data_IF_286328787373
#
_entry.id   IF_286328787373
#
_cell.length_a   1.000
_cell.length_b   1.000
_cell.length_c   1.000
_cell.angle_alpha   90.00
_cell.angle_beta   90.00
_cell.angle_gamma   90.00
#
_symmetry.space_group_name_H-M   'P 1'
#
loop_
_entity.id
_entity.type
_entity.pdbx_description
1 polymer ?
#
# COMPACT_ATOMS: atom_id res chain seq x y z
N UNK A 1 3.33 24.16 -65.48
CA UNK A 1 3.03 25.03 -64.27
C UNK A 1 2.10 24.14 -63.15
N UNK A 2 0.89 23.07 -63.75
CA UNK A 2 0.18 23.09 -62.93
C UNK A 2 0.83 21.46 -61.81
N UNK A 3 1.66 20.57 -62.67
CA UNK A 3 2.16 19.16 -62.16
C UNK A 3 2.97 20.01 -61.11
N UNK A 4 3.61 21.08 -61.09
CA UNK A 4 4.55 21.36 -59.99
C UNK A 4 4.12 22.06 -58.67
N UNK A 5 2.57 22.28 -58.62
CA UNK A 5 1.90 22.65 -57.81
C UNK A 5 0.84 21.21 -56.84
N UNK A 6 0.98 20.60 -57.99
CA UNK A 6 -0.03 19.17 -57.87
C UNK A 6 1.21 18.00 -56.66
N UNK A 7 2.62 18.61 -57.22
CA UNK A 7 3.38 17.49 -56.24
C UNK A 7 3.83 18.59 -55.35
N UNK A 8 4.26 19.64 -55.40
CA UNK A 8 4.26 20.46 -53.75
C UNK A 8 3.10 20.29 -52.80
N UNK A 9 2.14 20.41 -53.36
CA UNK A 9 0.54 20.15 -52.31
C UNK A 9 0.96 18.37 -51.86
N UNK A 10 1.25 17.48 -52.75
CA UNK A 10 1.52 15.76 -52.39
C UNK A 10 2.74 15.58 -51.25
N UNK A 11 4.09 16.77 -51.44
CA UNK A 11 5.17 17.15 -50.46
C UNK A 11 4.59 17.32 -49.10
N UNK A 12 3.84 18.42 -49.54
CA UNK A 12 3.40 19.07 -48.11
C UNK A 12 2.19 18.39 -47.46
N UNK A 13 1.29 17.47 -48.08
CA UNK A 13 0.39 16.29 -47.17
C UNK A 13 1.63 15.01 -46.96
N UNK A 14 2.24 14.87 -47.70
CA UNK A 14 3.49 13.54 -46.90
C UNK A 14 4.28 14.32 -45.03
N UNK A 15 4.32 15.56 -45.46
CA UNK A 15 5.01 16.23 -44.20
C UNK A 15 4.40 16.25 -43.40
N UNK A 16 2.84 16.61 -43.13
CA UNK A 16 1.81 16.53 -42.54
C UNK A 16 1.61 15.53 -41.86
N UNK A 17 1.45 14.39 -42.47
CA UNK A 17 1.37 13.00 -41.99
C UNK A 17 2.55 12.17 -41.07
N UNK A 18 3.95 12.43 -41.65
CA UNK A 18 5.02 12.16 -40.66
C UNK A 18 4.94 12.81 -39.39
N UNK A 19 4.52 14.29 -39.53
CA UNK A 19 4.41 14.86 -38.14
C UNK A 19 3.49 14.20 -37.32
N UNK A 20 2.07 14.20 -37.61
CA UNK A 20 1.28 13.68 -37.34
C UNK A 20 1.57 12.14 -36.62
N UNK A 21 2.12 11.38 -37.57
CA UNK A 21 2.83 10.15 -36.93
C UNK A 21 3.71 9.93 -35.67
N UNK A 22 4.66 10.98 -35.71
CA UNK A 22 5.32 11.62 -34.89
C UNK A 22 4.69 12.05 -33.29
N UNK A 23 3.78 12.77 -33.17
CA UNK A 23 2.84 13.18 -32.39
C UNK A 23 2.04 11.94 -31.88
N UNK A 24 1.59 10.84 -32.60
CA UNK A 24 0.95 9.96 -32.28
C UNK A 24 1.82 8.73 -30.88
N UNK A 25 3.33 8.91 -31.80
CA UNK A 25 4.00 7.81 -31.14
C UNK A 25 4.64 8.82 -29.85
N UNK A 26 4.72 9.97 -30.06
CA UNK A 26 4.99 10.83 -28.04
C UNK A 26 3.75 10.43 -27.56
N UNK A 27 2.50 10.58 -28.00
CA UNK A 27 1.79 10.60 -27.05
C UNK A 27 1.31 9.31 -26.67
N UNK A 28 1.08 8.26 -27.35
CA UNK A 28 1.28 6.68 -26.93
C UNK A 28 2.47 6.58 -25.55
N UNK A 29 3.43 6.96 -26.19
CA UNK A 29 4.21 7.04 -25.25
C UNK A 29 4.29 7.45 -23.48
N UNK A 30 4.17 8.62 -24.58
CA UNK A 30 2.98 9.85 -22.76
C UNK A 30 2.54 9.00 -22.12
N UNK A 31 1.32 8.20 -22.83
CA UNK A 31 -0.25 7.60 -21.89
C UNK A 31 0.81 6.60 -21.49
N UNK A 32 1.62 5.64 -21.90
CA UNK A 32 2.34 4.60 -21.33
C UNK A 32 2.54 4.48 -19.89
N UNK A 33 3.90 5.65 -20.27
CA UNK A 33 4.60 6.14 -19.32
C UNK A 33 3.70 6.81 -18.45
N UNK A 34 3.06 7.79 -17.87
CA UNK A 34 1.60 8.01 -17.41
C UNK A 34 0.99 6.60 -16.37
N UNK A 35 0.43 5.76 -16.96
CA UNK A 35 -0.20 4.55 -16.80
C UNK A 35 0.87 3.43 -15.97
N UNK A 36 1.96 2.98 -16.21
CA UNK A 36 2.47 2.89 -15.26
C UNK A 36 3.29 3.78 -14.37
N UNK A 37 3.09 4.98 -14.40
CA UNK A 37 3.59 5.93 -13.11
C UNK A 37 2.62 5.72 -12.14
N UNK A 38 1.44 5.79 -12.42
CA UNK A 38 -0.14 5.08 -11.82
C UNK A 38 -0.45 4.09 -11.02
N UNK A 39 0.53 3.43 -11.64
CA UNK A 39 0.54 1.73 -11.47
C UNK A 39 1.02 2.09 -10.16
N UNK A 40 2.44 2.68 -9.84
CA UNK A 40 3.45 2.49 -9.12
C UNK A 40 3.03 2.82 -7.68
N UNK A 41 2.40 3.98 -7.85
CA UNK A 41 1.46 4.97 -6.79
C UNK A 41 0.20 4.24 -6.06
N UNK A 42 -0.48 3.11 -6.55
CA UNK A 42 -1.83 2.58 -6.22
C UNK A 42 -1.17 0.97 -5.16
N UNK A 43 -1.20 1.46 -4.09
CA UNK A 43 -1.50 0.56 -3.14
C UNK A 43 -2.64 0.36 -2.00
N UNK A 44 -2.96 -0.80 -1.49
CA UNK A 44 -3.82 -1.36 -0.75
C UNK A 44 -3.87 -2.47 -0.54
N UNK A 45 -3.94 -3.18 0.79
CA UNK A 45 -4.53 -4.46 1.82
C UNK A 45 -5.20 -4.60 2.21
N UNK A 46 -6.06 -5.86 2.60
CA UNK A 46 -6.15 -6.62 3.64
C UNK A 46 -6.35 -7.74 4.02
N UNK A 47 -6.23 -7.84 5.22
CA UNK A 47 -5.72 -9.25 5.73
C UNK A 47 -6.24 -9.68 7.31
N UNK A 48 -6.72 -10.81 7.39
CA UNK A 48 -6.45 -11.63 8.79
C UNK A 48 -5.73 -12.05 9.71
N UNK A 49 -5.35 -12.01 11.04
CA UNK A 49 -4.75 -12.88 11.57
C UNK A 49 -4.09 -14.44 11.32
N UNK A 50 -5.64 -14.99 11.11
CA UNK A 50 -5.76 -16.49 10.99
C UNK A 50 -5.82 -16.28 9.03
N UNK A 51 -5.81 -17.33 8.35
CA UNK A 51 -5.69 -17.84 7.08
C UNK A 51 -7.42 -18.38 7.01
N UNK A 52 -7.77 -18.96 7.99
CA UNK A 52 -9.22 -20.07 8.20
C UNK A 52 -9.56 -20.08 9.74
N UNK A 53 -10.59 -19.96 10.13
CA UNK A 53 -11.40 -20.03 11.04
C UNK A 53 -11.38 -19.42 12.21
N UNK A 54 -11.13 -19.88 13.69
CA UNK A 54 -10.69 -18.41 14.81
C UNK A 54 -9.31 -19.26 15.54
N UNK A 55 -8.62 -19.06 16.45
CA UNK A 55 -7.72 -19.15 17.16
C UNK A 55 -7.42 -18.25 17.88
N UNK A 56 -6.34 -18.19 18.74
CA UNK A 56 -5.55 -17.58 19.66
C UNK A 56 -3.85 -17.05 19.28
N UNK A 57 -3.17 -15.47 19.34
CA UNK A 57 -2.39 -15.43 18.50
C UNK A 57 -1.60 -14.91 20.01
N UNK A 58 -0.79 -15.16 20.36
CA UNK A 58 0.19 -15.06 21.67
C UNK A 58 -0.29 -16.35 23.00
N UNK A 59 0.23 -15.90 23.70
CA UNK A 59 0.75 -14.40 24.45
C UNK A 59 1.75 -14.37 23.93
N UNK A 60 2.13 -12.61 24.17
CA UNK A 60 3.44 -12.74 23.63
C UNK A 60 4.09 -11.60 25.30
N UNK A 61 5.38 -12.04 25.71
CA UNK A 61 6.35 -11.49 26.84
C UNK A 61 6.88 -10.32 26.38
N UNK A 62 7.28 -9.96 25.01
CA UNK A 62 8.18 -8.55 24.02
C UNK A 62 7.01 -8.28 22.98
N UNK A 63 7.41 -7.23 22.39
CA UNK A 63 7.11 -7.04 21.25
C UNK A 63 7.14 -8.00 20.28
N UNK A 64 6.13 -8.36 19.93
CA UNK A 64 6.33 -9.54 18.90
C UNK A 64 5.22 -9.03 17.66
N UNK A 65 6.06 -8.72 16.46
CA UNK A 65 4.92 -8.38 15.44
C UNK A 65 4.09 -9.57 14.74
N UNK A 66 3.02 -8.99 14.56
CA UNK A 66 1.68 -9.67 14.35
C UNK A 66 1.70 -10.26 12.72
N UNK A 67 1.52 -11.11 12.37
CA UNK A 67 1.65 -11.66 11.00
C UNK A 67 0.27 -11.61 10.74
N UNK A 68 -0.69 -11.04 9.53
CA UNK A 68 -1.72 -11.52 9.24
C UNK A 68 -1.72 -12.46 8.10
N UNK A 69 -1.96 -13.12 8.30
CA UNK A 69 -1.47 -14.73 6.77
C UNK A 69 -2.68 -14.92 6.11
N UNK A 70 -4.12 -14.05 6.80
CA UNK A 70 -4.96 -14.53 5.61
C UNK A 70 -5.22 -13.54 4.99
N UNK A 71 -4.16 -12.93 4.17
CA UNK A 71 -4.93 -12.14 3.08
C UNK A 71 -5.60 -12.03 2.00
N UNK A 72 -6.86 -11.05 2.35
CA UNK A 72 -7.57 -10.89 1.12
C UNK A 72 -7.48 -10.40 -0.15
N UNK A 73 -6.73 -9.35 0.07
CA UNK A 73 -6.08 -8.15 -0.91
C UNK A 73 -4.41 -7.51 -0.68
N UNK A 74 -4.09 -7.27 -1.66
CA UNK A 74 -2.75 -6.98 -1.77
C UNK A 74 -2.28 -6.22 -2.73
N UNK A 75 -3.18 -5.37 -3.24
CA UNK A 75 -2.77 -4.08 -4.40
C UNK A 75 -1.15 -3.42 -4.47
N UNK A 76 -0.49 -3.88 -5.28
CA UNK A 76 0.85 -3.15 -5.33
C UNK A 76 1.58 -4.33 -4.94
N UNK A 77 1.38 -5.18 -3.91
CA UNK A 77 2.26 -5.97 -2.87
C UNK A 77 3.16 -5.46 -2.44
N UNK A 78 2.44 -4.28 -1.50
CA UNK A 78 3.27 -3.57 -0.59
C UNK A 78 3.00 -4.29 0.82
N UNK A 79 2.19 -5.22 1.01
CA UNK A 79 2.27 -5.91 2.32
C UNK A 79 3.17 -7.33 2.26
N UNK A 80 3.96 -7.54 2.99
CA UNK A 80 4.41 -8.70 3.03
C UNK A 80 3.81 -9.93 3.88
N UNK A 81 3.01 -10.92 3.84
CA UNK A 81 2.15 -12.14 4.30
C UNK A 81 3.15 -12.58 5.70
N UNK A 82 4.29 -13.06 4.85
CA UNK A 82 5.45 -13.67 6.07
C UNK A 82 6.22 -12.83 7.33
N UNK A 83 5.74 -11.76 7.00
CA UNK A 83 6.73 -10.85 8.02
C UNK A 83 5.72 -9.81 8.49
N UNK A 84 4.55 -9.50 7.80
CA UNK A 84 3.71 -8.74 8.85
C UNK A 84 3.72 -7.14 8.45
N UNK A 85 5.19 -6.85 7.61
CA UNK A 85 4.82 -5.61 7.10
C UNK A 85 4.78 -5.23 6.19
N UNK A 86 4.42 -3.86 6.04
CA UNK A 86 3.84 -2.41 4.70
C UNK A 86 5.02 -2.17 4.49
N UNK A 87 5.73 -2.37 3.23
CA UNK A 87 6.65 -1.16 2.54
C UNK A 87 6.10 -0.33 1.70
N UNK A 88 5.67 0.66 2.05
CA UNK A 88 5.29 2.20 1.15
C UNK A 88 5.74 2.09 0.09
N UNK A 89 5.76 2.19 -1.42
CA UNK A 89 6.58 2.27 -2.39
C UNK A 89 6.53 3.91 -2.65
N UNK A 90 5.95 4.66 -2.30
CA UNK A 90 5.97 5.87 -3.09
C UNK A 90 5.96 6.86 -1.42
N UNK A 91 6.20 7.93 -1.84
CA UNK A 91 6.02 8.98 -0.64
C UNK A 91 4.67 9.57 -0.72
N UNK A 92 3.91 9.55 0.30
CA UNK A 92 2.21 9.88 0.74
C UNK A 92 1.81 9.61 1.84
N UNK A 93 0.94 9.59 2.05
CA UNK A 93 -0.53 9.86 3.32
C UNK A 93 -0.95 8.38 2.96
N UNK A 94 -0.63 7.68 4.07
CA UNK A 94 -0.97 6.21 4.15
C UNK A 94 -2.15 5.75 5.56
N UNK A 95 -3.40 5.23 5.06
CA UNK A 95 -4.42 4.94 6.14
C UNK A 95 -4.63 3.68 6.52
N UNK A 96 -4.48 3.79 7.52
CA UNK A 96 -4.55 2.12 8.06
C UNK A 96 -5.52 2.08 8.99
N UNK A 97 -6.42 0.98 9.12
CA UNK A 97 -7.66 0.34 9.86
C UNK A 97 -7.33 -0.93 10.50
N UNK A 98 -7.28 -1.20 11.84
CA UNK A 98 -7.43 -2.54 12.04
C UNK A 98 -8.60 -3.06 13.14
N UNK A 99 -8.74 -4.44 13.34
CA UNK A 99 -9.40 -4.47 14.08
C UNK A 99 -9.04 -5.78 14.40
N UNK A 100 -8.82 -5.60 16.13
CA UNK A 100 -8.70 -6.74 17.07
C UNK A 100 -9.70 -7.06 17.92
N UNK A 101 -9.64 -8.47 18.39
CA UNK A 101 -10.37 -8.87 19.42
C UNK A 101 -9.57 -9.81 20.31
N UNK A 102 -9.98 -8.93 22.19
CA UNK A 102 -9.09 -9.43 22.80
C UNK A 102 -9.84 -10.45 24.26
N UNK A 103 -9.49 -11.42 24.18
CA UNK A 103 -10.24 -12.45 24.97
C UNK A 103 -8.93 -11.66 26.67
N UNK A 104 -9.80 -12.01 26.97
CA UNK A 104 -9.46 -11.36 28.92
C UNK A 104 -8.97 -12.49 29.38
N UNK A 105 -7.17 -11.90 29.89
CA UNK A 105 -6.63 -12.13 30.41
C UNK A 105 -5.72 -11.79 31.61
N UNK A 106 -4.77 -12.50 32.41
CA UNK A 106 -4.36 -11.64 33.68
C UNK A 106 -3.57 -10.87 33.75
N UNK A 107 -3.34 -10.22 32.23
CA UNK A 107 -2.70 -9.34 32.41
C UNK A 107 -3.03 -8.48 31.23
N UNK A 108 -2.32 -7.00 30.96
CA UNK A 108 -2.60 -6.00 30.19
C UNK A 108 -2.21 -6.47 28.79
N UNK A 109 -2.74 -5.66 27.86
CA UNK A 109 -2.58 -6.16 26.83
C UNK A 109 -2.71 -4.77 26.12
N UNK A 110 -1.37 -4.93 25.29
CA UNK A 110 -1.50 -3.80 24.30
C UNK A 110 -1.09 -4.20 22.62
N UNK A 111 -1.74 -3.84 21.87
CA UNK A 111 -1.69 -3.92 20.36
C UNK A 111 -0.87 -1.94 19.81
N UNK A 112 -0.21 -1.72 18.78
CA UNK A 112 -0.03 -0.61 18.32
C UNK A 112 1.08 -0.82 17.11
N UNK A 113 0.65 0.32 16.09
CA UNK A 113 1.26 0.53 14.82
C UNK A 113 2.63 1.24 15.35
N UNK A 114 3.72 0.68 14.99
CA UNK A 114 5.30 0.87 15.24
C UNK A 114 5.59 1.60 13.41
N UNK A 115 6.24 2.66 13.47
CA UNK A 115 6.73 3.34 12.14
C UNK A 115 8.30 4.08 12.52
N UNK A 116 9.78 3.28 12.44
CA UNK A 116 10.60 4.09 12.86
C UNK A 116 11.05 4.25 14.05
N UNK A 117 10.82 3.46 14.72
CA UNK A 117 10.82 3.69 16.17
C UNK A 117 9.68 4.51 17.33
N UNK A 118 9.08 4.89 16.50
CA UNK A 118 7.74 5.87 17.04
C UNK A 118 6.29 4.87 16.76
N UNK A 119 5.73 4.61 18.00
CA UNK A 119 4.74 3.64 18.04
C UNK A 119 3.46 3.94 18.34
N UNK A 120 2.42 3.84 17.71
CA UNK A 120 1.43 4.59 18.16
C UNK A 120 0.52 3.20 18.59
N UNK A 121 0.38 3.23 20.02
CA UNK A 121 -0.19 1.96 20.68
C UNK A 121 -1.56 2.33 21.13
N UNK A 122 -2.75 1.31 21.36
CA UNK A 122 -3.62 1.10 22.05
C UNK A 122 -3.69 0.24 22.93
N UNK A 123 -3.74 0.75 24.15
CA UNK A 123 -3.78 -0.04 25.75
C UNK A 123 -5.28 -0.72 25.78
N UNK A 124 -5.05 -2.12 26.07
CA UNK A 124 -6.71 -2.57 26.43
C UNK A 124 -6.18 -3.49 27.23
N UNK A 125 -7.36 -2.86 28.53
CA UNK A 125 -7.18 -3.68 29.86
C UNK A 125 -7.63 -5.00 30.05
N UNK A 126 -6.85 -5.66 31.57
CA UNK A 126 -7.59 -6.83 32.12
C UNK A 126 -8.92 -7.19 31.87
N UNK A 127 -9.87 -6.39 32.43
CA UNK A 127 -11.13 -6.83 32.32
C UNK A 127 -12.38 -6.43 31.25
N UNK A 128 -11.92 -6.10 30.37
CA UNK A 128 -12.43 -5.56 28.87
C UNK A 128 -12.58 -6.85 27.86
N UNK A 129 -13.52 -7.42 27.40
CA UNK A 129 -13.97 -8.02 26.51
C UNK A 129 -14.05 -6.79 25.12
N UNK A 130 -13.11 -6.25 24.52
CA UNK A 130 -12.79 -4.94 23.63
C UNK A 130 -12.88 -5.81 22.30
N UNK A 131 -13.63 -5.27 21.31
CA UNK A 131 -12.66 -5.11 20.53
C UNK A 131 -12.27 -3.93 19.99
N UNK A 132 -10.84 -3.76 19.98
CA UNK A 132 -9.69 -2.51 19.67
C UNK A 132 -10.08 -2.29 18.78
N UNK A 133 -10.46 -1.27 18.18
CA UNK A 133 -10.25 0.06 16.73
C UNK A 133 -9.36 0.88 17.07
N UNK A 134 -7.87 0.49 16.19
CA UNK A 134 -7.08 1.53 15.69
C UNK A 134 -7.37 2.25 14.50
N UNK A 135 -7.83 3.82 13.94
CA UNK A 135 -7.62 3.74 12.70
C UNK A 135 -5.90 5.04 12.74
N UNK A 136 -5.45 5.09 11.62
CA UNK A 136 -4.16 5.80 11.80
C UNK A 136 -3.87 6.62 10.43
N UNK A 137 -3.35 7.75 10.05
CA UNK A 137 -3.35 8.55 9.25
C UNK A 137 -1.59 8.92 9.28
N UNK A 138 -0.59 7.87 8.29
CA UNK A 138 0.62 8.11 8.69
C UNK A 138 0.84 8.33 7.27
N UNK A 139 2.25 9.54 7.58
CA UNK A 139 3.06 10.30 6.16
C UNK A 139 4.18 9.80 6.30
N UNK A 140 4.52 9.34 4.72
CA UNK A 140 5.58 8.26 4.73
C UNK A 140 6.66 9.03 4.09
N UNK A 141 7.87 8.68 4.41
CA UNK A 141 9.70 9.14 3.56
C UNK A 141 9.91 8.02 3.06
N UNK A 142 10.70 7.91 2.37
CA UNK A 142 11.31 6.42 1.47
C UNK A 142 12.47 6.02 2.02
N UNK A 143 13.27 6.45 2.72
CA UNK A 143 14.29 6.03 4.02
C UNK A 143 14.10 5.42 5.33
N UNK A 144 12.81 5.18 5.56
CA UNK A 144 11.74 5.49 7.08
C UNK A 144 11.39 3.90 6.99
N UNK A 145 11.60 3.01 7.79
CA UNK A 145 11.25 1.07 7.75
C UNK A 145 10.55 1.53 8.86
N UNK A 146 9.72 0.07 8.47
CA UNK A 146 9.38 -0.79 9.31
C UNK A 146 7.24 -0.51 9.39
N UNK A 147 6.41 -0.74 9.29
CA UNK A 147 5.12 -0.90 9.98
C UNK A 147 5.20 -2.63 10.75
N UNK A 148 4.41 -2.39 11.64
CA UNK A 148 4.29 -3.98 12.98
C UNK A 148 3.65 -3.44 13.51
N UNK A 149 2.61 -4.48 13.77
CA UNK A 149 1.70 -4.53 14.73
C UNK A 149 2.02 -5.47 16.14
N UNK A 150 2.99 -4.65 16.82
CA UNK A 150 3.41 -5.35 17.78
C UNK A 150 2.54 -5.79 19.00
N UNK A 151 2.12 -6.93 19.31
CA UNK A 151 1.15 -7.63 20.84
C UNK A 151 2.38 -7.69 21.87
N UNK A 152 1.83 -6.87 22.80
CA UNK A 152 2.32 -7.44 24.29
C UNK A 152 1.22 -7.40 25.20
N UNK A 153 1.71 -8.81 26.24
CA UNK A 153 1.20 -8.71 27.46
C UNK A 153 1.61 -8.90 28.58
N UNK A 154 1.80 -7.61 29.67
CA UNK A 154 2.30 -7.42 31.05
C UNK A 154 1.97 -7.39 31.98
#
# INVERSE_FOLDING_TARGET
HWIIFSVAFLLAQTAALHRIEAWSNVTETQVQTLTRDRAVGQVAFSASLLASGSGHTGPFNTDTTLVFRGVVSNIGNAYNPHTGIFTAPVRGAYHFEFYLFFQGGSHDSRVGLTKNMFSLQVKISQMDLALGRMESLCSWRPETWCFCVCGRTI
#
